data_IF_419661478120
#
_entry.id   IF_419661478120
#
_cell.length_a   1.000
_cell.length_b   1.000
_cell.length_c   1.000
_cell.angle_alpha   90.00
_cell.angle_beta   90.00
_cell.angle_gamma   90.00
#
_symmetry.space_group_name_H-M   'P 1'
#
loop_
_entity.id
_entity.type
_entity.pdbx_description
1 polymer ?
#
# COMPACT_ATOMS: atom_id res chain seq x y z
N UNK A 1 -9.90 -40.34 -24.53
CA UNK A 1 -8.26 -40.52 -26.08
C UNK A 1 -9.30 -40.53 -26.86
N UNK A 2 -9.12 -39.45 -28.25
CA UNK A 2 -9.27 -39.44 -29.44
C UNK A 2 -8.83 -38.06 -30.29
N UNK A 3 -7.89 -38.38 -31.11
CA UNK A 3 -6.86 -37.64 -31.21
C UNK A 3 -7.29 -36.52 -32.48
N UNK A 4 -8.25 -36.62 -32.94
CA UNK A 4 -8.96 -35.66 -33.96
C UNK A 4 -9.13 -34.26 -33.65
N UNK A 5 -9.53 -34.05 -32.13
CA UNK A 5 -10.27 -32.50 -31.75
C UNK A 5 -8.75 -31.86 -31.40
N UNK A 6 -7.67 -32.37 -31.18
CA UNK A 6 -6.52 -31.43 -30.85
C UNK A 6 -5.51 -30.67 -32.03
N UNK A 7 -6.23 -31.03 -33.10
CA UNK A 7 -5.00 -30.15 -34.22
C UNK A 7 -6.21 -29.33 -34.93
N UNK A 8 -7.18 -28.65 -34.55
CA UNK A 8 -7.43 -27.28 -34.79
C UNK A 8 -6.96 -26.14 -34.15
N UNK A 9 -6.63 -26.64 -33.22
CA UNK A 9 -6.77 -25.36 -32.36
C UNK A 9 -5.00 -24.72 -32.03
N UNK A 10 -3.95 -25.29 -33.28
CA UNK A 10 -2.81 -25.36 -32.73
C UNK A 10 -1.87 -24.43 -34.02
N UNK A 11 -2.75 -23.82 -35.53
CA UNK A 11 -1.76 -23.16 -36.38
C UNK A 11 -3.01 -22.50 -36.77
N UNK A 12 -2.78 -21.01 -35.86
CA UNK A 12 -2.99 -19.65 -36.75
C UNK A 12 -2.40 -18.31 -35.58
N UNK A 13 -1.51 -18.74 -35.16
CA UNK A 13 -0.14 -17.64 -34.18
C UNK A 13 0.87 -18.12 -34.84
N UNK A 14 1.47 -16.96 -35.60
CA UNK A 14 2.72 -17.11 -36.35
C UNK A 14 2.84 -17.32 -37.60
N UNK A 15 2.22 -16.37 -38.13
CA UNK A 15 3.18 -15.98 -39.73
C UNK A 15 2.54 -14.36 -40.57
N UNK A 16 3.12 -13.73 -40.55
CA UNK A 16 3.06 -12.52 -41.18
C UNK A 16 2.37 -11.63 -41.57
N UNK A 17 2.32 -10.10 -41.10
CA UNK A 17 2.99 -9.61 -41.57
C UNK A 17 3.32 -9.44 -42.88
N UNK A 18 2.10 -8.09 -43.53
CA UNK A 18 2.43 -7.71 -45.14
C UNK A 18 1.65 -8.41 -46.19
N UNK A 19 0.95 -8.31 -47.43
CA UNK A 19 0.51 -9.20 -48.18
C UNK A 19 -0.85 -8.09 -49.20
N UNK A 20 -0.58 -8.09 -50.26
CA UNK A 20 -1.79 -6.97 -50.89
C UNK A 20 -2.74 -7.90 -51.36
N UNK A 21 -3.95 -7.06 -51.90
CA UNK A 21 -5.18 -7.68 -52.62
C UNK A 21 -5.04 -8.52 -53.64
N UNK A 22 -5.91 -9.40 -53.67
CA UNK A 22 -6.86 -9.79 -55.04
C UNK A 22 -8.24 -10.49 -54.91
N UNK A 23 -9.48 -10.09 -55.82
CA UNK A 23 -10.35 -11.03 -55.78
C UNK A 23 -11.60 -9.94 -55.89
N UNK A 24 -11.64 -8.60 -56.41
CA UNK A 24 -13.57 -8.56 -56.76
C UNK A 24 -14.25 -8.17 -56.37
N UNK A 25 -14.60 -6.97 -55.66
CA UNK A 25 -16.16 -6.46 -56.40
C UNK A 25 -17.16 -6.67 -56.00
N UNK A 26 -18.00 -5.86 -55.01
CA UNK A 26 -19.52 -6.07 -55.30
C UNK A 26 -19.86 -4.57 -54.85
N UNK A 27 -20.42 -3.50 -54.95
CA UNK A 27 -20.42 -2.24 -55.50
C UNK A 27 -21.01 -1.93 -54.03
N UNK A 28 -20.84 -0.81 -53.15
CA UNK A 28 -21.01 0.73 -52.68
C UNK A 28 -22.07 0.20 -50.98
N UNK A 29 -21.50 0.26 -50.08
CA UNK A 29 -21.70 0.64 -49.05
C UNK A 29 -20.67 0.42 -47.58
N UNK A 30 -19.16 0.22 -47.78
CA UNK A 30 -18.73 -0.11 -46.99
C UNK A 30 -16.80 0.89 -47.01
N UNK A 31 -16.49 1.97 -47.47
CA UNK A 31 -15.45 2.38 -47.73
C UNK A 31 -15.14 3.69 -46.45
N UNK A 32 -16.23 4.19 -45.96
CA UNK A 32 -15.92 4.60 -44.67
C UNK A 32 -15.80 4.13 -43.88
N UNK A 33 -16.50 3.05 -43.21
CA UNK A 33 -15.93 1.63 -42.15
C UNK A 33 -14.46 1.44 -42.33
N UNK A 34 -13.86 0.85 -43.21
CA UNK A 34 -12.88 0.47 -43.06
C UNK A 34 -11.99 1.55 -42.79
N UNK A 35 -11.85 2.77 -43.25
CA UNK A 35 -10.62 3.87 -42.93
C UNK A 35 -11.09 4.15 -41.98
N UNK A 36 -12.39 4.45 -40.72
CA UNK A 36 -12.34 4.59 -39.78
C UNK A 36 -11.74 3.36 -38.60
N UNK A 37 -11.85 2.03 -38.91
CA UNK A 37 -11.63 1.20 -37.88
C UNK A 37 -10.09 0.96 -38.08
N UNK A 38 -9.34 1.01 -38.99
CA UNK A 38 -7.76 1.43 -39.50
C UNK A 38 -7.65 2.67 -38.45
N UNK A 39 -8.06 3.68 -38.84
CA UNK A 39 -7.56 5.02 -37.67
C UNK A 39 -8.04 4.71 -36.46
N UNK A 40 -8.97 4.12 -35.50
CA UNK A 40 -8.89 3.71 -34.63
C UNK A 40 -8.39 2.84 -33.96
N UNK A 41 -7.40 1.45 -34.83
CA UNK A 41 -6.49 0.75 -33.80
C UNK A 41 -5.50 1.43 -34.09
N UNK A 42 -5.22 2.76 -34.59
CA UNK A 42 -3.96 2.91 -34.75
C UNK A 42 -3.97 4.05 -33.21
N UNK A 43 -5.07 4.81 -33.05
CA UNK A 43 -5.48 5.19 -31.65
C UNK A 43 -5.35 4.36 -30.64
N UNK A 44 -6.07 3.19 -30.61
CA UNK A 44 -5.54 2.21 -29.97
C UNK A 44 -4.25 1.87 -29.67
N UNK A 45 -3.41 1.51 -30.39
CA UNK A 45 -2.29 1.19 -30.51
C UNK A 45 -1.07 2.08 -29.73
N UNK A 46 -1.80 3.12 -29.98
CA UNK A 46 -0.86 4.77 -29.51
C UNK A 46 -1.21 4.69 -27.66
N UNK A 47 -2.50 4.58 -27.80
CA UNK A 47 -3.13 4.74 -26.15
C UNK A 47 -1.88 3.22 -25.56
N UNK A 48 -2.53 2.01 -25.73
CA UNK A 48 -1.32 1.44 -25.54
C UNK A 48 0.07 1.75 -25.31
N UNK A 49 0.50 2.09 -25.73
CA UNK A 49 2.22 2.81 -25.96
C UNK A 49 2.34 4.22 -25.15
N UNK A 50 1.30 4.77 -24.91
CA UNK A 50 1.05 5.51 -23.69
C UNK A 50 0.90 5.22 -22.61
N UNK A 51 0.47 4.35 -22.15
CA UNK A 51 -0.13 3.31 -21.13
C UNK A 51 1.48 2.77 -20.58
N UNK A 52 2.31 1.97 -21.77
CA UNK A 52 3.64 1.24 -21.77
C UNK A 52 4.86 2.44 -21.34
N UNK A 53 4.77 3.35 -21.49
CA UNK A 53 5.30 4.66 -21.12
C UNK A 53 4.85 5.36 -20.19
N UNK A 54 3.70 4.68 -19.19
CA UNK A 54 3.02 5.76 -17.89
C UNK A 54 2.57 7.08 -18.33
N UNK A 55 2.48 7.44 -19.60
CA UNK A 55 1.79 8.94 -20.18
C UNK A 55 0.32 8.46 -19.85
N UNK A 56 -0.19 8.73 -18.59
CA UNK A 56 -1.73 8.43 -18.39
C UNK A 56 -2.88 9.39 -19.39
N UNK A 57 -2.54 10.68 -19.31
CA UNK A 57 -3.15 11.57 -19.70
C UNK A 57 -3.10 11.46 -20.99
N UNK A 58 -1.94 11.12 -21.83
CA UNK A 58 -1.92 11.02 -23.52
C UNK A 58 -3.31 9.77 -23.16
N UNK A 59 -2.88 8.84 -22.71
CA UNK A 59 -3.53 7.42 -22.72
C UNK A 59 -5.32 7.68 -22.48
N UNK A 60 -5.73 8.76 -21.81
CA UNK A 60 -7.15 9.16 -21.40
C UNK A 60 -7.68 10.08 -22.02
N UNK A 61 -7.07 10.97 -22.99
CA UNK A 61 -6.51 11.79 -24.20
C UNK A 61 -7.52 11.05 -25.44
N UNK A 62 -6.57 9.79 -25.39
CA UNK A 62 -7.27 8.87 -26.63
C UNK A 62 -8.27 8.52 -26.70
N UNK A 63 -8.52 7.59 -25.08
CA UNK A 63 -9.85 6.66 -24.94
C UNK A 63 -10.81 7.90 -25.10
N UNK A 64 -11.05 8.88 -24.54
CA UNK A 64 -12.53 10.01 -24.43
C UNK A 64 -12.21 9.96 -26.01
N UNK A 65 -11.10 10.69 -26.33
CA UNK A 65 -11.82 10.67 -28.46
C UNK A 65 -12.49 9.39 -28.80
N UNK A 66 -11.95 8.41 -28.46
CA UNK A 66 -12.92 7.07 -28.97
C UNK A 66 -13.98 6.66 -29.06
N UNK A 67 -14.64 7.19 -27.19
CA UNK A 67 -15.93 7.19 -26.95
C UNK A 67 -16.65 8.00 -27.82
N UNK A 68 -16.11 9.55 -27.71
CA UNK A 68 -16.73 10.67 -28.61
C UNK A 68 -16.82 10.21 -30.10
N UNK A 69 -15.89 9.00 -30.43
CA UNK A 69 -16.47 8.50 -31.59
C UNK A 69 -17.29 7.98 -31.98
N UNK A 70 -17.96 7.33 -30.69
CA UNK A 70 -19.33 6.21 -30.57
C UNK A 70 -18.36 4.94 -30.11
N UNK A 71 -17.06 4.80 -30.09
CA UNK A 71 -16.95 3.49 -29.83
C UNK A 71 -16.81 3.19 -28.11
N UNK A 72 -17.45 2.46 -27.59
CA UNK A 72 -18.33 2.27 -26.50
C UNK A 72 -17.87 0.50 -25.92
N UNK A 73 -16.32 0.04 -26.52
CA UNK A 73 -16.51 -1.48 -26.22
C UNK A 73 -15.72 -1.43 -24.77
N UNK A 74 -15.83 -2.55 -24.53
CA UNK A 74 -15.93 -3.23 -23.13
C UNK A 74 -14.16 -2.70 -23.06
N UNK A 75 -13.33 -3.13 -23.69
CA UNK A 75 -11.82 -2.82 -23.54
C UNK A 75 -11.40 -1.27 -23.71
N UNK A 76 -12.21 -0.12 -24.40
CA UNK A 76 -11.75 1.15 -24.58
C UNK A 76 -12.52 1.24 -23.21
N UNK A 77 -13.80 1.58 -22.68
CA UNK A 77 -14.64 2.11 -21.46
C UNK A 77 -13.47 1.78 -20.27
N UNK A 78 -12.91 0.19 -20.31
CA UNK A 78 -12.23 -0.19 -19.24
C UNK A 78 -10.98 0.46 -19.20
N UNK A 79 -10.43 0.59 -20.06
CA UNK A 79 -8.57 1.52 -20.70
C UNK A 79 -9.05 2.85 -19.84
N UNK A 80 -10.58 3.90 -20.35
CA UNK A 80 -10.65 4.85 -19.74
C UNK A 80 -10.52 5.40 -18.34
N UNK A 81 -11.08 4.12 -17.77
CA UNK A 81 -11.16 3.76 -16.03
C UNK A 81 -9.85 3.33 -15.23
N UNK A 82 -9.29 2.86 -16.02
CA UNK A 82 -7.96 2.04 -15.81
C UNK A 82 -7.01 3.57 -15.51
N UNK A 83 -6.75 4.25 -16.50
CA UNK A 83 -6.16 5.59 -16.82
C UNK A 83 -6.48 6.86 -16.05
N UNK A 84 -7.80 7.09 -15.61
CA UNK A 84 -7.89 7.99 -14.49
C UNK A 84 -8.08 7.09 -13.00
N UNK A 85 -8.03 6.24 -12.58
CA UNK A 85 -7.43 5.53 -11.30
C UNK A 85 -5.74 5.69 -11.37
N UNK A 86 -5.03 5.48 -12.49
CA UNK A 86 -3.66 6.24 -12.28
C UNK A 86 -3.27 7.64 -12.48
N UNK A 87 -4.51 7.88 -12.60
CA UNK A 87 -3.91 9.76 -12.31
C UNK A 87 -4.58 10.33 -11.23
N UNK A 88 -5.31 9.49 -9.89
CA UNK A 88 -5.78 9.67 -9.09
C UNK A 88 -7.51 10.06 -9.55
N UNK A 89 -7.92 10.52 -9.83
CA UNK A 89 -9.06 10.89 -10.48
C UNK A 89 -10.36 9.64 -10.59
N UNK A 90 -10.33 9.10 -9.15
CA UNK A 90 -10.90 8.17 -8.51
C UNK A 90 -12.20 8.23 -8.55
N UNK A 91 -13.03 9.77 -8.35
CA UNK A 91 -14.60 9.62 -8.71
C UNK A 91 -15.24 8.67 -10.56
N UNK A 92 -14.19 10.05 -11.31
CA UNK A 92 -14.17 9.76 -12.55
C UNK A 92 -13.96 8.24 -13.08
N UNK A 93 -12.89 7.74 -12.36
CA UNK A 93 -12.80 6.14 -12.69
C UNK A 93 -13.79 5.04 -12.21
N UNK A 94 -14.68 4.82 -11.29
CA UNK A 94 -15.85 4.94 -10.20
C UNK A 94 -16.69 5.03 -11.49
N UNK A 95 -16.98 5.90 -12.14
CA UNK A 95 -18.03 6.33 -12.68
C UNK A 95 -18.15 5.68 -13.96
N UNK A 96 -16.26 5.89 -14.80
CA UNK A 96 -16.22 5.15 -16.00
C UNK A 96 -16.59 3.75 -15.80
N UNK A 97 -16.04 2.85 -14.61
CA UNK A 97 -16.19 1.85 -14.73
C UNK A 97 -17.57 0.85 -14.50
N UNK A 98 -18.38 1.80 -13.63
CA UNK A 98 -20.02 1.53 -13.69
C UNK A 98 -20.54 1.58 -14.99
N UNK A 99 -20.58 2.48 -16.08
CA UNK A 99 -21.04 2.72 -17.07
C UNK A 99 -20.32 1.78 -17.86
N UNK A 100 -19.21 1.37 -17.51
CA UNK A 100 -18.86 0.16 -18.66
C UNK A 100 -19.59 -0.73 -18.12
N UNK A 101 -19.61 -1.46 -17.11
CA UNK A 101 -20.63 -2.74 -16.87
C UNK A 101 -22.17 -2.56 -16.68
N UNK A 102 -22.37 -1.54 -17.23
CA UNK A 102 -23.64 -1.37 -17.81
C UNK A 102 -24.12 -1.73 -18.96
N UNK A 103 -22.78 -1.28 -19.83
CA UNK A 103 -23.61 -1.10 -21.38
C UNK A 103 -22.29 -2.69 -21.94
N UNK A 104 -21.54 -3.18 -20.80
CA UNK A 104 -20.68 -4.42 -21.24
C UNK A 104 -20.66 -5.44 -20.21
N UNK A 105 -21.64 -5.91 -19.60
CA UNK A 105 -21.61 -6.84 -18.56
C UNK A 105 -20.86 -8.04 -18.80
N UNK A 106 -19.61 -7.93 -18.18
CA UNK A 106 -18.63 -9.27 -18.43
C UNK A 106 -17.58 -9.35 -17.30
N UNK A 107 -16.80 -10.56 -17.10
CA UNK A 107 -16.27 -10.84 -15.88
C UNK A 107 -15.13 -9.21 -15.85
N UNK A 108 -14.47 -9.07 -17.33
CA UNK A 108 -13.86 -7.66 -16.74
C UNK A 108 -14.07 -6.39 -16.63
N UNK A 109 -15.40 -6.02 -17.27
CA UNK A 109 -15.84 -4.92 -16.67
C UNK A 109 -16.74 -5.07 -15.10
N UNK A 110 -16.80 -6.05 -14.43
CA UNK A 110 -17.14 -6.12 -13.35
C UNK A 110 -15.88 -6.03 -11.97
N UNK A 111 -14.88 -6.88 -12.54
CA UNK A 111 -13.12 -6.55 -12.31
C UNK A 111 -12.91 -5.14 -12.13
N UNK A 112 -12.95 -4.26 -13.39
CA UNK A 112 -12.50 -2.98 -13.46
C UNK A 112 -13.33 -2.14 -12.34
N UNK A 113 -14.59 -2.36 -11.77
CA UNK A 113 -15.40 -1.90 -10.85
C UNK A 113 -14.80 -2.28 -9.49
N UNK A 114 -14.58 -3.59 -9.27
CA UNK A 114 -13.48 -4.14 -8.32
C UNK A 114 -12.63 -2.87 -7.87
N UNK A 115 -11.34 -3.24 -9.04
CA UNK A 115 -10.29 -2.39 -9.10
C UNK A 115 -10.21 -0.98 -8.73
N UNK A 116 -11.85 -0.15 -9.14
CA UNK A 116 -11.90 0.95 -9.04
C UNK A 116 -12.08 1.57 -7.87
N UNK A 117 -13.41 1.04 -7.10
CA UNK A 117 -12.93 1.04 -5.81
C UNK A 117 -12.01 0.72 -4.77
N UNK A 118 -11.21 -0.20 -5.22
CA UNK A 118 -9.77 0.02 -4.60
C UNK A 118 -9.17 0.96 -4.64
N UNK A 119 -8.42 1.01 -5.54
CA UNK A 119 -8.01 2.00 -6.19
C UNK A 119 -7.95 3.18 -5.75
N UNK A 120 -9.68 3.65 -5.34
CA UNK A 120 -10.01 4.49 -4.61
C UNK A 120 -10.25 4.66 -2.80
N UNK A 121 -9.75 3.41 -2.50
CA UNK A 121 -9.79 3.73 -1.20
C UNK A 121 -11.03 3.20 -0.66
N UNK A 122 -11.77 2.85 -1.39
CA UNK A 122 -13.43 2.48 -1.01
C UNK A 122 -13.70 0.72 -0.88
N UNK A 123 -12.97 0.42 -0.09
CA UNK A 123 -13.08 -0.91 0.43
C UNK A 123 -14.48 -1.92 0.67
N UNK A 124 -14.76 -0.89 1.02
CA UNK A 124 -16.73 -1.49 1.66
C UNK A 124 -17.19 -1.47 0.46
N UNK A 125 -17.58 -0.44 -0.68
CA UNK A 125 -17.98 -1.01 -2.11
C UNK A 125 -17.02 -2.07 -2.61
N UNK A 126 -16.05 -2.08 -2.91
CA UNK A 126 -14.77 -2.90 -3.43
C UNK A 126 -15.48 -4.24 -3.02
N UNK A 127 -15.42 -4.98 -1.76
CA UNK A 127 -15.68 -5.93 -1.37
C UNK A 127 -17.27 -6.55 -1.19
N UNK A 128 -17.90 -5.20 -1.61
CA UNK A 128 -19.52 -5.35 -2.15
C UNK A 128 -19.59 -6.06 -3.25
N UNK A 129 -18.83 -5.92 -4.31
CA UNK A 129 -18.74 -5.85 -6.02
C UNK A 129 -18.27 -7.18 -5.98
N UNK A 130 -17.08 -7.53 -4.99
CA UNK A 130 -16.62 -8.44 -5.03
C UNK A 130 -17.03 -10.20 -4.54
N UNK A 131 -17.95 -9.72 -3.12
CA UNK A 131 -18.98 -10.67 -2.85
C UNK A 131 -19.75 -10.93 -4.03
N UNK A 132 -20.33 -10.17 -4.88
CA UNK A 132 -21.02 -10.23 -5.56
C UNK A 132 -20.18 -11.03 -6.68
N UNK A 133 -19.02 -11.24 -7.24
CA UNK A 133 -18.92 -11.96 -8.16
C UNK A 133 -18.46 -12.94 -7.76
N UNK A 134 -18.21 -13.24 -6.79
CA UNK A 134 -17.75 -14.71 -5.76
C UNK A 134 -18.62 -15.68 -5.88
N UNK A 135 -20.11 -15.02 -6.25
CA UNK A 135 -21.02 -16.27 -6.38
C UNK A 135 -21.78 -16.58 -7.70
N UNK A 136 -20.46 -15.74 -9.04
CA UNK A 136 -20.10 -16.80 -9.69
C UNK A 136 -18.35 -16.55 -10.55
N UNK A 137 -17.98 -17.15 -9.52
CA UNK A 137 -16.48 -17.22 -9.45
C UNK A 137 -15.94 -18.33 -11.18
N UNK A 138 -16.91 -19.55 -11.30
CA UNK A 138 -16.50 -19.90 -12.24
C UNK A 138 -16.31 -19.37 -14.11
N UNK A 139 -17.28 -18.46 -13.41
CA UNK A 139 -17.33 -17.29 -14.92
C UNK A 139 -16.32 -16.19 -15.07
N UNK A 140 -15.62 -16.37 -14.08
CA UNK A 140 -14.30 -15.45 -13.70
C UNK A 140 -13.20 -15.32 -14.99
N UNK A 141 -13.46 -16.49 -15.69
CA UNK A 141 -12.35 -16.35 -17.09
C UNK A 141 -10.85 -16.14 -17.15
N UNK A 142 -10.33 -15.37 -17.94
CA UNK A 142 -8.88 -15.01 -18.18
C UNK A 142 -8.95 -13.34 -16.60
N UNK A 143 -10.05 -13.02 -16.43
CA UNK A 143 -10.12 -11.76 -15.56
C UNK A 143 -9.93 -12.36 -13.98
N UNK A 144 -9.74 -13.60 -14.26
CA UNK A 144 -9.76 -14.01 -12.73
C UNK A 144 -8.40 -13.70 -11.68
N UNK A 145 -6.90 -13.12 -12.53
CA UNK A 145 -6.06 -12.31 -11.67
C UNK A 145 -6.55 -11.18 -10.91
N UNK A 146 -7.46 -10.11 -12.12
CA UNK A 146 -7.69 -9.33 -11.52
C UNK A 146 -8.72 -9.08 -9.76
N UNK A 147 -9.38 -10.10 -10.17
CA UNK A 147 -10.62 -10.79 -9.26
C UNK A 147 -9.49 -10.72 -7.60
N UNK A 148 -8.54 -11.92 -8.20
CA UNK A 148 -7.83 -12.08 -6.94
C UNK A 148 -6.64 -11.27 -6.43
N UNK A 149 -6.28 -10.08 -7.00
CA UNK A 149 -5.65 -9.10 -6.92
C UNK A 149 -6.85 -8.17 -6.18
N UNK A 150 -7.80 -8.44 -6.17
CA UNK A 150 -8.60 -7.06 -5.54
C UNK A 150 -9.22 -7.85 -4.26
N UNK A 151 -9.21 -8.90 -4.29
CA UNK A 151 -9.29 -10.07 -2.73
C UNK A 151 -8.02 -9.74 -2.17
N UNK A 152 -6.91 -9.81 -2.48
CA UNK A 152 -6.30 -9.94 -1.52
C UNK A 152 -5.89 -8.52 -1.12
N UNK A 153 -6.53 -7.12 -1.88
CA UNK A 153 -6.14 -6.20 -1.25
C UNK A 153 -7.69 -5.66 -0.14
N UNK A 154 -8.71 -6.28 -0.40
CA UNK A 154 -10.28 -6.04 0.45
C UNK A 154 -10.00 -6.92 1.29
N UNK A 155 -9.67 -8.13 1.48
CA UNK A 155 -10.20 -9.10 2.42
C UNK A 155 -9.20 -8.97 3.67
N UNK A 156 -9.82 -9.02 4.85
CA UNK A 156 -9.34 -9.37 6.42
C UNK A 156 -8.27 -10.62 6.32
N UNK A 157 -7.12 -10.31 7.17
CA UNK A 157 -6.64 -11.48 7.08
C UNK A 157 -6.01 -11.56 8.44
N UNK A 158 -5.46 -12.66 8.54
CA UNK A 158 -5.05 -13.23 10.09
C UNK A 158 -3.99 -13.86 10.31
N UNK A 159 -2.84 -12.80 11.04
CA UNK A 159 -1.30 -14.02 10.70
C UNK A 159 -0.86 -14.12 12.28
N UNK A 160 -0.48 -14.89 12.77
CA UNK A 160 0.41 -15.22 13.44
C UNK A 160 1.93 -14.88 13.52
N UNK A 161 2.29 -14.22 14.46
CA UNK A 161 3.79 -13.38 14.55
C UNK A 161 4.23 -13.96 15.89
N UNK A 162 5.37 -14.82 15.45
CA UNK A 162 5.67 -15.49 17.07
C UNK A 162 7.19 -15.43 16.91
N UNK A 163 7.65 -14.50 18.21
CA UNK A 163 8.93 -14.09 18.75
C UNK A 163 9.52 -15.33 19.38
N UNK A 164 10.71 -15.93 19.26
CA UNK A 164 11.66 -16.85 20.19
C UNK A 164 12.45 -15.91 20.95
N UNK A 165 12.30 -15.67 22.24
CA UNK A 165 13.10 -14.95 23.05
C UNK A 165 14.38 -15.82 23.98
N UNK A 166 15.87 -16.04 23.23
CA UNK A 166 17.09 -16.66 23.53
C UNK A 166 17.44 -16.20 24.50
N UNK A 167 17.50 -16.37 25.89
CA UNK A 167 18.75 -15.76 26.83
C UNK A 167 20.21 -15.92 26.40
N UNK A 168 20.29 -16.78 25.86
CA UNK A 168 21.64 -16.89 25.59
C UNK A 168 22.29 -16.30 24.27
N UNK A 169 21.55 -16.06 23.25
CA UNK A 169 21.52 -15.02 22.19
C UNK A 169 21.33 -13.22 22.70
N UNK A 170 20.50 -13.20 23.34
CA UNK A 170 20.08 -11.57 23.86
C UNK A 170 21.07 -10.99 25.09
N UNK A 171 21.48 -12.40 25.44
CA UNK A 171 22.08 -11.56 26.35
C UNK A 171 23.83 -11.77 25.84
N UNK A 172 23.93 -11.43 24.72
CA UNK A 172 25.45 -11.18 24.02
C UNK A 172 25.34 -10.08 22.99
N UNK A 173 24.36 -9.53 23.04
CA UNK A 173 23.89 -8.36 22.41
C UNK A 173 24.44 -6.70 23.28
N UNK A 174 25.24 -6.02 23.29
CA UNK A 174 26.65 -4.86 23.97
C UNK A 174 25.14 -4.14 24.53
N UNK A 175 24.09 -3.44 23.70
CA UNK A 175 23.65 -2.56 23.90
C UNK A 175 22.12 -2.97 24.82
N UNK A 176 21.53 -3.96 24.86
CA UNK A 176 20.44 -4.66 25.21
C UNK A 176 20.75 -4.59 27.34
N UNK A 177 20.02 -3.80 27.90
CA UNK A 177 19.83 -4.39 29.39
C UNK A 177 20.19 -5.60 29.60
N UNK A 178 20.98 -5.90 30.71
CA UNK A 178 20.79 -7.47 30.87
C UNK A 178 19.85 -7.93 31.86
N UNK A 179 18.88 -9.42 31.91
CA UNK A 179 17.74 -9.22 32.43
C UNK A 179 16.47 -9.57 31.54
N UNK A 180 15.64 -8.67 31.67
CA UNK A 180 14.77 -9.08 31.02
C UNK A 180 14.64 -8.85 29.78
N UNK A 181 13.74 -9.10 28.85
CA UNK A 181 13.45 -8.91 27.38
C UNK A 181 12.52 -7.74 27.28
N UNK A 182 12.63 -6.88 26.46
CA UNK A 182 11.25 -6.08 25.46
C UNK A 182 11.02 -6.42 24.53
N UNK A 183 10.23 -7.14 24.79
CA UNK A 183 9.21 -7.56 23.10
C UNK A 183 8.22 -6.43 23.09
N UNK A 184 8.22 -6.18 21.66
CA UNK A 184 7.44 -5.10 21.26
C UNK A 184 6.46 -5.97 20.60
N UNK A 185 4.99 -5.28 21.34
CA UNK A 185 3.31 -6.02 21.01
C UNK A 185 2.92 -6.00 19.33
N UNK A 186 2.31 -6.33 18.75
CA UNK A 186 1.42 -5.93 17.48
C UNK A 186 0.24 -4.50 18.72
N UNK A 187 0.02 -3.51 17.91
CA UNK A 187 -0.98 -2.22 18.51
C UNK A 187 -1.92 -2.89 18.49
N UNK A 188 -2.67 -3.00 20.01
CA UNK A 188 -3.86 -3.70 19.67
C UNK A 188 -5.53 -2.58 19.79
N UNK A 189 -6.46 -2.84 18.72
CA UNK A 189 -7.63 -1.80 18.62
C UNK A 189 -7.07 -0.60 18.08
N UNK A 190 -6.69 -1.19 16.75
CA UNK A 190 -6.60 0.19 15.66
C UNK A 190 -7.79 0.55 14.77
N UNK A 191 -8.23 1.25 14.22
CA UNK A 191 -9.35 0.36 13.39
C UNK A 191 -8.80 -0.06 12.17
N UNK A 192 -7.38 -0.27 11.80
CA UNK A 192 -7.61 -1.63 10.73
C UNK A 192 -6.74 -2.44 11.17
N UNK A 193 -6.63 -3.23 12.79
CA UNK A 193 -5.73 -3.80 13.41
C UNK A 193 -6.33 -4.40 14.63
N UNK A 194 -6.50 -5.81 14.78
CA UNK A 194 -6.51 -5.93 16.21
C UNK A 194 -5.55 -7.11 16.72
N UNK A 195 -4.71 -7.17 17.83
CA UNK A 195 -4.36 -8.11 17.99
C UNK A 195 -4.80 -8.82 19.72
N UNK A 196 -3.89 -10.24 19.75
CA UNK A 196 -3.52 -10.70 20.83
C UNK A 196 -2.65 -11.78 21.12
N UNK A 197 -2.04 -11.56 22.47
CA UNK A 197 -0.86 -12.64 22.74
C UNK A 197 -0.96 -13.52 23.78
N UNK A 198 0.15 -14.50 23.38
CA UNK A 198 0.20 -15.53 24.48
C UNK A 198 2.24 -16.28 24.99
N UNK A 199 1.77 -16.76 26.11
CA UNK A 199 3.69 -16.63 26.21
C UNK A 199 3.78 -18.34 27.10
N UNK A 200 4.71 -18.36 26.25
CA UNK A 200 5.47 -19.77 27.18
C UNK A 200 6.55 -19.78 27.49
N UNK A 201 7.27 -19.92 28.10
CA UNK A 201 9.13 -20.52 28.69
C UNK A 201 9.38 -19.11 29.40
N UNK A 202 8.40 -18.36 29.69
CA UNK A 202 8.98 -16.80 30.31
C UNK A 202 8.27 -17.42 31.88
N UNK A 203 9.31 -16.91 32.87
CA UNK A 203 9.26 -16.91 34.47
C UNK A 203 8.24 -15.61 35.04
N UNK A 204 7.85 -14.50 34.76
CA UNK A 204 7.18 -13.57 34.60
C UNK A 204 7.20 -12.82 33.10
N UNK A 205 5.89 -11.97 32.88
CA UNK A 205 5.85 -11.21 32.27
C UNK A 205 5.18 -9.84 32.54
N UNK A 206 5.04 -8.68 31.72
CA UNK A 206 4.49 -7.53 32.38
C UNK A 206 4.31 -6.46 31.29
N UNK A 207 3.28 -6.13 30.92
CA UNK A 207 2.68 -5.64 30.00
C UNK A 207 3.19 -3.99 30.55
N UNK A 208 3.87 -2.58 29.21
CA UNK A 208 4.54 -1.54 29.49
C UNK A 208 4.08 -0.96 28.64
N UNK A 209 4.25 0.27 28.45
CA UNK A 209 3.70 1.46 27.44
C UNK A 209 5.54 2.18 27.18
N UNK A 210 6.32 2.07 26.69
CA UNK A 210 7.39 2.78 26.15
C UNK A 210 7.48 3.54 25.11
N UNK A 211 7.52 4.76 25.23
CA UNK A 211 7.56 6.13 23.80
C UNK A 211 6.04 6.00 23.64
N UNK A 212 5.14 5.27 24.16
CA UNK A 212 3.83 5.34 23.39
C UNK A 212 3.64 3.80 23.09
N UNK A 213 4.56 2.99 22.75
CA UNK A 213 4.18 1.53 21.92
C UNK A 213 4.16 0.85 23.13
N UNK A 214 3.29 -0.43 22.84
CA UNK A 214 3.32 -1.13 23.73
C UNK A 214 4.41 -2.76 23.99
N UNK A 215 4.63 -2.87 24.94
CA UNK A 215 5.64 -3.98 24.72
C UNK A 215 5.45 -4.95 26.22
N UNK A 216 5.83 -5.96 25.87
CA UNK A 216 6.16 -7.44 27.18
C UNK A 216 7.47 -7.42 27.49
N UNK A 217 7.28 -6.77 28.88
CA UNK A 217 8.55 -7.41 29.94
C UNK A 217 8.62 -8.72 30.12
N UNK A 218 9.50 -9.36 29.48
CA UNK A 218 9.64 -10.83 29.69
C UNK A 218 10.84 -11.44 30.83
N UNK A 219 10.38 -11.83 31.88
CA UNK A 219 12.00 -12.03 32.64
C UNK A 219 12.03 -14.00 31.98
N UNK A 220 13.31 -13.99 31.78
CA UNK A 220 13.48 -15.26 31.24
C UNK A 220 13.80 -16.17 32.46
N UNK A 221 13.29 -17.77 32.33
CA UNK A 221 13.03 -18.77 33.46
C UNK A 221 14.87 -19.55 32.98
N UNK A 222 15.50 -18.66 33.91
CA UNK A 222 16.51 -19.41 33.46
C UNK A 222 17.38 -19.30 31.87
N UNK A 223 17.94 -20.65 31.55
CA UNK A 223 18.48 -20.36 30.20
C UNK A 223 17.43 -20.61 29.05
N UNK A 224 15.98 -21.15 29.90
CA UNK A 224 14.78 -21.50 28.93
C UNK A 224 14.69 -20.32 27.43
N UNK A 225 14.11 -20.76 26.57
CA UNK A 225 14.10 -19.87 25.51
C UNK A 225 12.36 -19.58 25.73
N UNK A 226 11.79 -18.34 25.86
CA UNK A 226 10.17 -18.00 25.84
C UNK A 226 9.70 -17.57 24.03
N UNK A 227 8.85 -18.22 24.42
CA UNK A 227 7.98 -17.62 23.00
C UNK A 227 6.66 -16.90 23.13
N UNK A 228 6.69 -15.98 22.49
CA UNK A 228 5.23 -14.41 22.09
C UNK A 228 5.24 -15.01 21.36
N UNK A 229 3.66 -15.43 21.72
CA UNK A 229 2.77 -15.85 19.87
C UNK A 229 1.65 -14.63 19.57
N UNK A 230 1.81 -13.57 18.94
CA UNK A 230 0.80 -13.10 18.57
C UNK A 230 -0.43 -13.29 17.54
N UNK A 231 -1.65 -12.87 17.70
CA UNK A 231 -2.41 -13.27 16.98
C UNK A 231 -2.97 -11.61 16.44
N UNK A 232 -2.84 -11.54 15.27
CA UNK A 232 -2.76 -9.97 14.63
C UNK A 232 -3.95 -10.12 13.51
N UNK A 233 -5.14 -9.45 13.56
CA UNK A 233 -6.04 -9.74 12.63
C UNK A 233 -5.86 -7.72 12.03
N UNK A 234 -5.92 -8.10 10.44
CA UNK A 234 -5.52 -6.85 9.50
C UNK A 234 -7.41 -6.89 8.90
N UNK A 235 -7.70 -5.64 9.26
CA UNK A 235 -8.99 -5.00 8.24
C UNK A 235 -8.72 -3.90 7.55
N UNK A 236 -9.30 -3.81 6.03
CA UNK A 236 -9.07 -2.69 5.14
C UNK A 236 -10.14 -1.75 5.75
N UNK A 237 -9.61 -0.37 5.90
CA UNK A 237 -10.37 0.69 6.20
C UNK A 237 -11.06 1.37 4.92
N UNK A 238 -12.54 1.75 4.96
CA UNK A 238 -12.73 2.89 4.09
C UNK A 238 -12.81 3.94 4.58
N UNK A 239 -12.01 4.72 4.63
CA UNK A 239 -11.48 6.16 5.41
C UNK A 239 -12.80 7.28 4.67
N UNK A 240 -12.71 7.42 3.35
CA UNK A 240 -13.67 8.08 2.92
C UNK A 240 -14.51 8.00 3.24
N UNK A 241 -15.30 6.66 3.65
CA UNK A 241 -16.83 6.63 3.56
C UNK A 241 -17.04 6.87 5.02
N UNK A 242 -16.19 7.01 6.03
CA UNK A 242 -15.88 7.51 7.32
C UNK A 242 -16.19 9.09 7.79
N UNK A 243 -15.54 9.52 6.48
CA UNK A 243 -15.52 11.31 6.57
C UNK A 243 -15.74 12.15 5.71
N UNK A 244 -17.03 12.95 6.49
CA UNK A 244 -17.70 13.81 5.60
C UNK A 244 -17.23 14.84 5.97
N UNK A 245 -16.82 16.01 5.54
CA UNK A 245 -16.48 17.78 6.38
C UNK A 245 -16.31 17.63 7.22
N UNK A 246 -14.90 16.91 7.38
CA UNK A 246 -14.09 17.30 8.85
C UNK A 246 -13.22 18.61 8.81
N UNK A 247 -13.20 18.92 10.12
CA UNK A 247 -12.25 20.34 10.70
C UNK A 247 -10.97 19.89 11.66
N UNK A 248 -9.77 20.50 11.34
CA UNK A 248 -8.53 19.96 11.65
C UNK A 248 -9.07 20.70 13.39
N UNK A 249 -9.84 21.34 14.00
CA UNK A 249 -10.08 22.01 14.98
C UNK A 249 -10.82 20.78 15.87
N UNK A 250 -11.24 19.30 15.25
CA UNK A 250 -12.26 18.34 16.04
C UNK A 250 -10.98 17.24 16.46
N UNK A 251 -9.75 18.03 16.00
CA UNK A 251 -8.09 17.06 16.34
C UNK A 251 -8.72 16.56 18.50
N UNK A 252 -8.24 15.32 18.80
CA UNK A 252 -7.97 15.31 20.31
C UNK A 252 -6.81 15.92 20.68
N UNK A 253 -7.14 16.55 22.10
CA UNK A 253 -5.70 16.58 22.45
C UNK A 253 -4.92 15.72 22.66
N UNK A 254 -4.72 14.48 22.60
CA UNK A 254 -3.63 13.49 23.08
C UNK A 254 -3.17 13.26 21.54
N UNK A 255 -3.28 13.71 20.18
CA UNK A 255 -3.24 13.36 18.94
C UNK A 255 -2.37 14.68 18.71
N UNK A 256 -3.16 16.14 19.00
CA UNK A 256 -2.43 17.19 18.30
C UNK A 256 -1.46 17.72 18.07
N UNK A 257 -0.33 17.10 19.58
CA UNK A 257 1.22 17.12 19.39
C UNK A 257 2.02 16.55 18.11
N UNK A 258 1.22 15.55 17.31
CA UNK A 258 1.49 15.22 16.43
C UNK A 258 1.52 16.16 14.79
N UNK A 259 0.98 16.66 15.29
CA UNK A 259 1.03 18.19 13.75
C UNK A 259 2.58 19.00 14.20
N UNK A 260 3.58 18.52 15.39
CA UNK A 260 4.35 19.57 16.02
C UNK A 260 5.51 19.59 14.77
N UNK A 261 6.81 20.29 14.59
CA UNK A 261 7.95 19.86 14.32
C UNK A 261 8.24 18.77 15.15
N UNK A 262 9.44 18.02 14.51
CA UNK A 262 10.02 17.17 15.83
C UNK A 262 11.50 16.68 15.11
N UNK A 263 12.17 15.92 15.64
CA UNK A 263 13.94 15.67 14.78
C UNK A 263 13.64 14.73 13.87
N UNK A 264 14.03 15.15 12.57
CA UNK A 264 14.13 15.20 11.62
C UNK A 264 12.44 14.82 10.80
N UNK A 265 11.72 16.19 11.07
CA UNK A 265 10.33 15.97 10.50
C UNK A 265 10.34 17.81 10.54
N UNK A 266 11.09 18.61 9.86
CA UNK A 266 11.48 20.22 10.20
C UNK A 266 10.25 21.14 9.26
N UNK A 267 9.41 21.15 9.98
CA UNK A 267 7.82 21.36 9.49
C UNK A 267 8.12 23.26 9.03
N UNK A 268 9.00 23.78 9.84
CA UNK A 268 9.62 25.24 9.81
C UNK A 268 10.09 25.61 8.73
N UNK A 269 10.76 24.59 8.15
CA UNK A 269 12.19 24.64 7.01
C UNK A 269 11.27 25.07 5.85
N UNK A 270 11.67 26.30 5.26
CA UNK A 270 11.29 27.08 3.97
C UNK A 270 11.04 26.39 2.63
N UNK A 271 11.72 25.08 2.69
CA UNK A 271 10.72 24.06 1.60
C UNK A 271 9.74 23.17 1.65
N UNK A 272 9.67 23.06 3.21
CA UNK A 272 8.56 22.10 3.63
C UNK A 272 7.59 23.34 3.50
N UNK A 273 7.50 24.20 4.24
CA UNK A 273 6.62 25.06 3.72
C UNK A 273 5.82 25.84 2.51
N UNK A 274 7.50 25.73 1.66
CA UNK A 274 6.75 26.35 0.34
C UNK A 274 6.04 25.06 -0.51
N UNK A 275 6.75 23.95 -0.57
CA UNK A 275 5.54 22.74 -1.11
C UNK A 275 4.03 22.99 -0.14
N UNK A 276 4.31 22.79 1.77
CA UNK A 276 2.77 22.28 2.15
C UNK A 276 2.07 23.62 1.51
N UNK A 277 2.37 24.52 1.13
CA UNK A 277 1.26 26.03 0.56
C UNK A 277 0.92 25.55 -0.58
N UNK A 278 1.73 25.04 -1.62
CA UNK A 278 1.52 24.45 -3.00
C UNK A 278 0.46 23.30 -2.97
N UNK A 279 0.49 22.02 -2.10
CA UNK A 279 -0.21 21.19 -1.85
C UNK A 279 -1.62 21.49 -1.47
N UNK A 280 -1.39 23.07 0.03
CA UNK A 280 -2.88 22.73 0.58
C UNK A 280 -4.03 23.28 -0.45
N UNK A 281 -5.09 22.53 0.19
CA UNK A 281 -6.44 22.76 -0.78
C UNK A 281 -7.62 23.16 -0.15
N UNK A 282 -8.93 24.12 -0.39
CA UNK A 282 -9.37 24.76 0.84
C UNK A 282 -10.40 23.63 1.67
N UNK A 283 -10.54 22.40 1.12
CA UNK A 283 -10.41 21.69 2.48
C UNK A 283 -9.12 20.47 2.96
N UNK A 284 -9.24 20.07 4.19
CA UNK A 284 -8.38 19.49 5.08
C UNK A 284 -8.34 18.20 4.23
N UNK A 285 -9.30 17.30 3.28
CA UNK A 285 -9.46 16.17 2.92
C UNK A 285 -8.68 16.26 1.30
N UNK A 286 -8.75 17.43 0.75
CA UNK A 286 -7.87 17.55 -0.56
C UNK A 286 -7.16 17.67 -0.51
N UNK A 287 -6.38 18.50 0.55
CA UNK A 287 -5.07 18.56 0.85
C UNK A 287 -4.81 17.43 1.55
N UNK A 288 -4.98 16.76 1.89
CA UNK A 288 -4.56 15.23 2.24
C UNK A 288 -3.72 14.32 1.25
N UNK A 289 -4.73 14.36 0.37
CA UNK A 289 -5.04 13.59 -1.07
C UNK A 289 -4.00 14.11 -2.17
N UNK A 290 -4.17 16.11 -2.21
CA UNK A 290 -3.00 16.44 -2.76
C UNK A 290 -1.18 15.89 -2.50
N UNK A 291 -1.21 15.80 -1.18
CA UNK A 291 0.08 15.31 -0.32
C UNK A 291 0.29 14.36 -0.63
N UNK A 292 -0.59 12.86 -0.79
CA UNK A 292 -0.63 11.55 -1.15
C UNK A 292 -0.03 11.46 -2.42
N UNK A 293 -1.16 11.78 -3.55
CA UNK A 293 -0.69 11.94 -4.86
C UNK A 293 0.94 12.62 -5.22
N UNK A 294 1.03 13.77 -4.33
CA UNK A 294 2.86 14.26 -4.68
C UNK A 294 3.59 13.38 -3.69
N UNK A 295 3.24 12.62 -2.68
CA UNK A 295 4.29 11.65 -2.54
C UNK A 295 4.55 10.73 -3.48
N UNK A 296 3.44 9.89 -3.69
CA UNK A 296 3.36 8.98 -4.51
C UNK A 296 4.40 9.41 -5.51
N UNK A 297 4.37 10.29 -6.35
CA UNK A 297 4.54 10.93 -7.70
C UNK A 297 6.15 11.19 -7.54
N UNK A 298 6.39 11.53 -6.14
CA UNK A 298 7.82 11.92 -6.21
C UNK A 298 8.69 11.79 -5.41
N UNK A 299 8.74 10.96 -4.39
CA UNK A 299 8.84 10.34 -3.13
C UNK A 299 9.46 8.67 -3.87
N UNK A 300 10.56 8.83 -4.22
CA UNK A 300 10.82 6.91 -4.65
C UNK A 300 11.50 6.59 -3.52
N UNK A 301 11.33 4.98 -3.52
CA UNK A 301 12.55 4.21 -2.40
C UNK A 301 13.66 3.47 -3.53
N UNK A 302 14.53 3.76 -2.80
CA UNK A 302 15.97 3.23 -3.30
C UNK A 302 16.44 1.92 -2.22
N UNK A 303 16.62 0.93 -1.90
CA UNK A 303 16.51 -0.20 -1.51
C UNK A 303 18.70 -0.30 -1.38
N UNK A 304 19.05 0.24 -2.68
CA UNK A 304 20.55 0.31 -2.84
C UNK A 304 20.96 1.75 -1.54
N UNK A 305 20.03 2.29 -1.48
CA UNK A 305 20.33 3.56 -0.49
C UNK A 305 21.35 3.47 0.25
N UNK A 306 22.54 3.61 0.85
CA UNK A 306 22.82 3.68 2.39
C UNK A 306 22.03 4.68 3.61
N UNK A 307 22.05 4.15 4.64
CA UNK A 307 21.36 4.27 6.16
C UNK A 307 22.04 6.17 6.37
N UNK A 308 23.24 6.05 5.60
CA UNK A 308 24.03 7.16 6.44
C UNK A 308 23.54 8.65 5.05
N UNK A 309 23.43 8.07 3.75
CA UNK A 309 23.24 9.07 2.92
C UNK A 309 22.47 9.85 2.27
N UNK A 310 21.68 8.68 2.58
CA UNK A 310 19.49 8.71 2.51
C UNK A 310 19.03 8.87 3.57
N UNK A 311 19.47 8.79 4.39
CA UNK A 311 18.68 8.91 5.88
C UNK A 311 19.02 9.81 6.36
N UNK A 312 17.89 11.04 6.61
CA UNK A 312 18.90 12.57 6.85
C UNK A 312 17.31 13.82 7.42
N UNK A 313 16.22 13.07 7.82
CA UNK A 313 14.99 14.19 7.26
C UNK A 313 14.42 13.72 6.13
N UNK A 314 13.13 14.74 6.77
CA UNK A 314 12.68 15.23 5.97
C UNK A 314 13.02 16.21 4.92
N UNK A 315 13.78 17.17 5.24
CA UNK A 315 14.34 18.08 4.12
C UNK A 315 15.15 17.62 3.23
N UNK A 316 16.16 16.45 3.70
CA UNK A 316 16.56 15.44 2.85
C UNK A 316 15.74 14.96 1.80
N UNK A 317 14.62 14.32 2.12
CA UNK A 317 14.00 12.95 1.70
C UNK A 317 13.32 14.45 0.00
N UNK A 318 12.59 15.64 0.98
CA UNK A 318 12.05 16.14 -0.24
C UNK A 318 12.75 17.02 -1.40
N UNK A 319 13.97 17.36 -1.19
CA UNK A 319 15.07 17.78 -1.84
C UNK A 319 15.77 16.59 -2.95
N UNK A 320 15.96 15.63 -2.25
CA UNK A 320 16.18 14.52 -3.22
C UNK A 320 15.39 13.48 -3.45
N UNK A 321 14.34 13.60 -3.31
CA UNK A 321 12.95 12.79 -4.34
C UNK A 321 13.08 11.25 -4.21
N UNK A 322 13.91 10.89 -3.15
CA UNK A 322 15.07 9.71 -3.20
C UNK A 322 15.22 9.17 -1.45
N UNK A 323 14.99 8.09 -1.26
CA UNK A 323 15.49 7.38 -0.03
C UNK A 323 15.20 6.11 0.46
N UNK A 324 15.26 5.53 1.69
CA UNK A 324 14.88 4.36 2.18
C UNK A 324 13.24 4.69 2.61
N UNK A 325 12.44 3.39 3.13
CA UNK A 325 11.35 3.65 3.68
C UNK A 325 11.11 4.89 4.34
N UNK A 326 12.14 5.35 5.43
CA UNK A 326 11.78 6.00 6.32
C UNK A 326 12.39 7.29 5.84
N UNK A 327 13.07 7.57 5.01
CA UNK A 327 13.48 9.29 4.52
C UNK A 327 11.80 9.66 3.64
N UNK A 328 11.50 8.51 3.00
CA UNK A 328 10.06 8.35 2.30
C UNK A 328 9.62 9.21 3.09
N UNK A 329 8.83 8.16 4.31
CA UNK A 329 8.02 8.23 5.51
C UNK A 329 8.31 9.72 5.62
N UNK A 330 9.35 10.42 6.49
CA UNK A 330 9.61 11.75 7.03
C UNK A 330 9.18 12.68 6.15
N UNK A 331 9.44 12.75 4.50
CA UNK A 331 8.66 13.77 3.77
C UNK A 331 7.59 14.24 3.60
N UNK A 332 6.58 12.52 3.44
CA UNK A 332 5.38 12.64 3.80
C UNK A 332 5.18 13.02 5.40
N UNK A 333 5.50 12.51 6.51
CA UNK A 333 5.00 12.79 7.44
C UNK A 333 4.97 14.71 8.04
N UNK A 334 6.57 15.08 7.25
CA UNK A 334 6.28 16.69 7.56
C UNK A 334 5.28 17.53 6.58
N UNK A 335 4.95 16.99 5.66
CA UNK A 335 4.02 17.71 4.53
C UNK A 335 2.72 17.48 5.42
N UNK A 336 2.29 16.62 6.06
CA UNK A 336 1.03 16.44 6.60
C UNK A 336 1.41 17.22 7.32
N UNK A 337 1.81 17.41 8.04
CA UNK A 337 2.18 18.17 9.86
C UNK A 337 2.31 19.49 9.84
N UNK A 338 3.08 20.18 8.24
CA UNK A 338 3.00 21.60 7.87
C UNK A 338 1.54 21.81 7.72
N UNK A 339 0.86 20.97 7.09
CA UNK A 339 -0.70 21.29 6.90
C UNK A 339 -1.57 21.49 8.12
N UNK A 340 -0.90 21.42 9.82
CA UNK A 340 -1.99 20.72 10.48
C UNK A 340 -2.42 19.38 10.98
N UNK A 341 -2.41 18.27 9.95
CA UNK A 341 -2.84 17.14 9.75
C UNK A 341 -1.86 16.66 11.05
N UNK A 342 -2.22 16.20 12.25
CA UNK A 342 -1.53 15.09 12.76
C UNK A 342 -0.97 13.80 12.08
N UNK A 343 0.45 13.31 11.63
CA UNK A 343 0.72 12.19 11.21
C UNK A 343 2.10 11.99 12.22
N UNK A 344 2.29 10.33 12.35
CA UNK A 344 3.41 9.68 12.88
C UNK A 344 4.37 8.53 11.63
N UNK A 345 5.07 8.25 11.93
CA UNK A 345 5.88 7.16 11.87
C UNK A 345 5.41 5.90 12.50
N UNK A 346 5.22 4.85 11.33
CA UNK A 346 4.82 3.18 12.26
C UNK A 346 6.54 2.49 11.84
N UNK A 347 6.39 1.87 12.56
CA UNK A 347 7.45 0.52 12.26
C UNK A 347 6.76 -0.64 12.26
N UNK A 348 6.90 -1.65 11.51
CA UNK A 348 6.19 -2.93 11.43
C UNK A 348 6.76 -3.98 10.57
N UNK A 349 5.74 -5.14 10.17
CA UNK A 349 6.02 -5.42 9.14
C UNK A 349 5.41 -5.20 7.38
N UNK A 350 6.47 -5.05 7.00
CA UNK A 350 4.96 -5.08 5.54
C UNK A 350 5.57 -6.63 5.53
N UNK A 351 4.18 -7.11 5.12
CA UNK A 351 3.92 -8.37 4.52
C UNK A 351 3.65 -7.97 2.84
N UNK A 352 5.14 -8.02 2.22
CA UNK A 352 5.03 -7.74 1.04
C UNK A 352 4.10 -8.69 0.47
N UNK A 353 3.04 -8.13 -0.46
CA UNK A 353 2.46 -9.09 -1.43
C UNK A 353 3.10 -9.91 -2.31
N UNK A 354 4.00 -10.77 -2.76
CA UNK A 354 4.38 -11.02 -3.54
C UNK A 354 5.86 -12.29 -3.28
N UNK A 355 5.95 -13.54 -3.89
CA UNK A 355 7.01 -14.74 -4.19
C UNK A 355 7.62 -15.21 -2.73
N UNK A 356 8.26 -14.41 -1.96
CA UNK A 356 9.16 -15.16 -0.77
C UNK A 356 8.33 -14.94 0.37
N UNK A 357 7.11 -15.00 0.62
CA UNK A 357 6.41 -15.04 2.06
C UNK A 357 6.95 -14.88 3.43
N UNK A 358 7.99 -14.13 3.18
CA UNK A 358 8.89 -13.76 4.44
C UNK A 358 8.24 -11.88 4.33
N UNK A 359 7.57 -11.54 5.54
CA UNK A 359 7.53 -10.28 5.77
C UNK A 359 8.89 -9.40 6.47
N UNK A 360 9.07 -8.39 5.64
CA UNK A 360 10.09 -7.48 6.83
C UNK A 360 9.94 -6.30 6.91
N UNK A 361 10.86 -5.71 7.65
CA UNK A 361 10.24 -4.62 8.60
C UNK A 361 10.27 -2.88 7.54
N UNK A 362 9.10 -2.67 7.97
CA UNK A 362 9.14 -1.51 7.23
C UNK A 362 8.52 -0.30 7.95
N UNK A 363 8.94 0.77 7.37
CA UNK A 363 8.16 1.84 7.75
C UNK A 363 7.42 2.87 7.16
N UNK A 364 6.07 2.96 7.44
CA UNK A 364 5.38 4.28 6.99
C UNK A 364 4.70 5.38 7.51
N UNK A 365 3.53 5.76 6.59
CA UNK A 365 2.88 6.92 7.42
C UNK A 365 1.66 6.89 8.41
N UNK A 366 1.03 7.38 9.07
CA UNK A 366 0.19 7.50 9.19
C UNK A 366 -0.66 8.71 9.41
N UNK A 367 -1.69 9.63 9.13
CA UNK A 367 -2.04 10.34 9.51
C UNK A 367 -3.47 10.41 10.17
N UNK A 368 -3.91 11.45 11.54
CA UNK A 368 -4.98 11.34 11.94
C UNK A 368 -6.05 11.78 11.12
N UNK A 369 -7.41 11.88 11.04
CA UNK A 369 -8.43 12.23 10.71
C UNK A 369 -9.99 11.89 11.95
N UNK A 370 -10.06 13.48 12.46
CA UNK A 370 -11.79 13.47 13.23
C UNK A 370 -12.79 12.64 12.22
N UNK A 371 -13.14 11.38 13.05
CA UNK A 371 -14.26 11.11 12.42
C UNK A 371 -13.91 9.30 11.96
N UNK A 372 -12.65 9.21 11.53
CA UNK A 372 -12.02 7.80 10.62
C UNK A 372 -10.81 7.21 11.84
N UNK A 373 -10.39 8.37 12.57
CA UNK A 373 -8.85 7.67 13.01
C UNK A 373 -7.71 7.60 12.36
N UNK A 374 -6.72 6.50 12.57
CA UNK A 374 -5.59 6.82 12.21
C UNK A 374 -5.83 5.44 10.70
N UNK A 375 -5.39 6.63 9.75
CA UNK A 375 -5.13 5.74 8.32
C UNK A 375 -4.13 5.68 8.05
N UNK A 376 -3.45 4.87 7.34
CA UNK A 376 -2.26 4.06 6.57
C UNK A 376 -1.83 5.01 5.33
N UNK A 377 -0.60 5.02 5.02
CA UNK A 377 -0.18 6.14 4.21
C UNK A 377 1.32 5.10 4.06
N UNK A 378 1.26 5.34 2.53
CA UNK A 378 3.04 4.14 2.13
C UNK A 378 3.00 4.61 0.56
N UNK A 379 3.49 5.68 0.33
CA UNK A 379 3.92 6.23 -0.90
C UNK A 379 4.26 5.12 -2.38
N UNK A 380 5.02 4.18 -1.85
CA UNK A 380 5.30 3.04 -3.03
C UNK A 380 4.21 2.71 -3.28
N UNK A 381 3.36 2.16 -2.49
CA UNK A 381 2.09 1.11 -2.72
C UNK A 381 1.02 2.07 -2.88
N UNK A 382 0.50 2.67 -4.16
CA UNK A 382 -0.58 3.35 -4.27
C UNK A 382 -2.05 2.68 -4.47
N UNK A 383 -3.48 3.14 -4.16
CA UNK A 383 -2.89 4.36 -2.82
C UNK A 383 -3.83 3.60 -1.94
N UNK A 384 -4.17 4.07 -0.58
CA UNK A 384 -4.99 3.66 0.77
C UNK A 384 -3.98 2.06 0.78
N UNK A 385 -3.59 1.74 1.93
CA UNK A 385 -2.98 0.59 2.46
C UNK A 385 -3.51 -0.20 2.33
N UNK A 386 -2.59 -1.10 1.01
CA UNK A 386 -3.04 -2.54 1.13
C UNK A 386 -2.75 -3.16 2.48
N UNK A 387 -4.04 -3.81 3.26
CA UNK A 387 -3.97 -4.59 4.62
C UNK A 387 -3.13 -5.68 4.60
N UNK A 388 -1.79 -5.41 4.49
CA UNK A 388 -0.61 -6.25 4.38
C UNK A 388 0.60 -5.32 5.09
N UNK A 389 -0.12 -4.50 6.04
CA UNK A 389 1.56 -4.01 7.11
C UNK A 389 0.75 -4.37 8.47
N UNK A 390 1.72 -5.57 9.18
CA UNK A 390 1.30 -5.22 10.62
C UNK A 390 1.74 -4.55 11.55
N UNK A 391 0.91 -3.43 12.00
CA UNK A 391 1.75 -2.50 12.74
C UNK A 391 2.10 -3.19 14.21
N UNK A 392 3.39 -2.97 14.73
CA UNK A 392 3.99 -3.41 15.72
C UNK A 392 4.16 -2.00 17.00
N UNK A 393 4.91 -0.45 15.87
CA UNK A 393 5.01 0.33 17.28
C UNK A 393 4.78 1.40 15.95
N UNK A 394 4.55 2.74 16.93
CA UNK A 394 4.10 4.07 16.36
C UNK A 394 4.77 4.97 17.29
N UNK A 395 5.69 5.74 16.00
CA UNK A 395 7.13 6.82 16.61
C UNK A 395 6.79 7.95 16.36
N UNK A 396 6.81 8.80 17.38
CA UNK A 396 6.38 10.08 17.45
C UNK A 396 7.52 11.03 17.06
N UNK A 397 8.43 10.70 17.57
CA UNK A 397 10.05 11.30 17.52
C UNK A 397 11.07 11.26 16.50
N UNK A 398 10.96 9.89 16.41
CA UNK A 398 13.05 9.53 15.69
C UNK A 398 12.82 8.86 14.67
N UNK A 399 13.39 8.69 13.45
CA UNK A 399 14.44 8.19 12.33
C UNK A 399 14.93 7.09 12.71
N UNK A 400 14.50 6.06 12.94
CA UNK A 400 15.19 4.94 13.54
C UNK A 400 17.13 4.71 13.42
N UNK A 401 17.66 5.78 12.16
CA UNK A 401 18.91 5.48 11.99
C UNK A 401 19.79 6.60 12.98
N UNK A 402 19.21 6.62 14.52
CA UNK A 402 19.89 7.08 15.33
C UNK A 402 21.10 6.13 15.58
N UNK A 403 22.17 6.18 15.74
CA UNK A 403 23.17 5.14 15.94
C UNK A 403 22.96 4.58 17.82
N UNK A 404 22.82 3.11 17.59
CA UNK A 404 22.66 2.17 19.15
C UNK A 404 23.21 3.26 20.11
N UNK A 405 22.51 3.46 21.49
CA UNK A 405 22.84 4.14 22.68
C UNK A 405 22.94 6.09 22.11
N UNK A 406 22.89 6.67 20.64
CA UNK A 406 22.88 7.64 20.62
C UNK A 406 21.35 8.39 20.15
N UNK A 407 20.56 8.62 21.56
CA UNK A 407 19.47 9.33 20.97
C UNK A 407 18.12 9.13 22.78
N UNK A 408 17.36 9.76 22.14
CA UNK A 408 15.94 9.68 23.14
C UNK A 408 15.46 8.58 23.58
N UNK A 409 14.73 8.65 24.56
CA UNK A 409 14.00 7.06 25.32
C UNK A 409 13.39 6.18 24.12
N UNK A 410 13.16 7.12 23.08
CA UNK A 410 12.06 6.42 21.91
C UNK A 410 13.19 5.77 21.09
N UNK A 411 14.12 6.66 20.55
CA UNK A 411 15.39 5.49 20.09
C UNK A 411 16.15 4.35 20.52
N UNK A 412 15.81 4.56 22.02
CA UNK A 412 16.59 3.03 22.80
C UNK A 412 15.70 2.09 22.32
N UNK A 413 14.21 2.57 22.98
CA UNK A 413 13.33 1.34 22.45
C UNK A 413 13.12 0.91 21.21
N UNK A 414 13.27 1.69 20.23
CA UNK A 414 13.31 1.14 18.76
C UNK A 414 14.47 -0.01 18.93
N UNK A 415 15.66 0.66 19.19
CA UNK A 415 17.10 0.07 18.85
C UNK A 415 16.64 -1.75 19.95
N UNK A 416 16.44 -1.55 21.21
CA UNK A 416 15.93 -2.74 21.81
C UNK A 416 14.83 -4.02 20.90
N UNK A 417 13.98 -3.36 20.62
CA UNK A 417 12.71 -3.67 19.37
C UNK A 417 13.64 -4.59 18.35
N UNK A 418 14.44 -4.04 17.46
CA UNK A 418 15.08 -4.53 16.44
C UNK A 418 15.88 -5.50 17.04
N UNK A 419 16.94 -5.70 17.99
CA UNK A 419 17.31 -6.12 18.58
C UNK A 419 16.69 -8.05 18.73
N UNK A 420 15.43 -7.64 19.15
CA UNK A 420 14.89 -8.84 19.56
C UNK A 420 14.26 -9.51 18.09
N UNK A 421 14.24 -8.66 17.38
CA UNK A 421 13.77 -9.46 15.99
C UNK A 421 14.57 -9.83 15.11
N UNK A 422 16.06 -9.17 15.63
CA UNK A 422 16.99 -9.53 14.28
C UNK A 422 18.09 -9.50 15.04
N UNK A 423 18.58 -9.79 16.08
CA UNK A 423 19.71 -10.44 16.61
C UNK A 423 21.01 -10.39 15.89
N UNK A 424 22.52 -9.56 15.78
CA UNK A 424 23.76 -9.63 15.01
C UNK A 424 23.93 -11.20 14.55
N UNK A 425 24.08 -11.31 13.11
CA UNK A 425 24.50 -12.23 12.77
C UNK A 425 23.13 -13.31 12.15
N UNK A 426 22.18 -12.56 11.89
CA UNK A 426 20.85 -12.83 11.29
C UNK A 426 20.83 -12.55 9.76
N UNK A 427 21.29 -13.61 9.21
CA UNK A 427 21.62 -13.44 7.53
C UNK A 427 19.92 -12.79 6.99
N UNK A 428 20.08 -11.83 6.16
CA UNK A 428 19.54 -10.78 5.29
C UNK A 428 18.40 -12.30 4.36
N UNK A 429 17.51 -12.13 4.75
CA UNK A 429 16.34 -13.07 4.11
C UNK A 429 16.03 -14.44 5.15
N UNK A 430 16.45 -14.85 6.42
CA UNK A 430 16.13 -15.35 7.66
C UNK A 430 15.12 -14.80 8.42
N UNK A 431 13.88 -15.41 8.64
CA UNK A 431 13.34 -15.20 9.86
C UNK A 431 14.03 -15.34 11.03
N UNK A 432 14.11 -14.58 11.57
CA UNK A 432 15.62 -14.23 12.54
C UNK A 432 15.16 -15.01 13.96
N UNK A 433 14.45 -14.32 14.87
CA UNK A 433 13.99 -14.95 16.27
C UNK A 433 12.12 -14.52 16.29
N UNK A 434 11.67 -14.24 14.69
CA UNK A 434 10.73 -14.14 14.20
C UNK A 434 9.92 -14.69 13.27
N UNK A 435 8.94 -15.65 13.18
CA UNK A 435 8.14 -16.17 12.47
C UNK A 435 6.84 -15.64 11.82
N UNK A 436 6.21 -15.42 10.97
CA UNK A 436 4.93 -15.10 10.46
C UNK A 436 4.26 -16.35 9.41
N UNK A 437 3.22 -16.22 10.37
CA UNK A 437 1.54 -17.04 8.76
C UNK A 437 0.83 -16.47 9.08
N UNK A 438 0.33 -16.95 8.05
CA UNK A 438 -0.99 -15.96 7.76
C UNK A 438 -2.16 -17.59 7.58
N UNK A 439 -2.93 -17.06 8.61
CA UNK A 439 -3.69 -18.47 8.87
C UNK A 439 -5.30 -18.07 8.48
N UNK A 440 -5.90 -16.93 7.78
CA UNK A 440 -6.98 -16.84 7.49
C UNK A 440 -7.11 -15.63 6.16
N UNK A 441 -7.69 -15.37 5.38
CA UNK A 441 -8.24 -14.53 4.10
C UNK A 441 -9.59 -15.03 4.13
N UNK A 442 -10.34 -13.52 4.81
CA UNK A 442 -11.82 -13.51 5.01
C UNK A 442 -12.20 -12.00 3.85
N UNK A 443 -13.52 -12.29 2.79
CA UNK A 443 -13.62 -11.17 2.36
C UNK A 443 -14.78 -10.89 2.95
#
# INVERSE_FOLDING_TARGET
MDERSAKVARRDLLRSGIGLASGSASLLAGLPLLGQAASDQALIDRAFQAQASQDYATAETIFRRLLRAGRTDEFIMRGLAWNLSRQWKHAEAIAASLDNNRRNPCAWSVAQVCEAYVNAGDYENGAKWLRFAKQNETAWGDARPAFESAIEVVAAKTFVVEYTLDPAVLANIAFLPKGDFLCPLPIPDLPYQTSSYEVEGALSTREETRAGNLCLRVTPDGGRRATVRCTVRLKPMSYRSRVRDFSLTDIPSSVAPLARSTRNVEIEHPTVKALAAELKATSAITTIENICAWDHSNLKFDPRADGATLGGGSVAALKRKTGHCEGVTSGAVALLRACGVPARFVRGYGAVAGASGTPTMHTWTEFYVPGAGWIQWDGENAPFAVPAKICIGCFRYTSPYAAPGSGDAETRDLWNFEAVLFPPGTAVGRSGNVRFRRVSMEL
#
